data_IF_884817985156
#
_entry.id   IF_884817985156
#
_cell.length_a   1.000
_cell.length_b   1.000
_cell.length_c   1.000
_cell.angle_alpha   90.00
_cell.angle_beta   90.00
_cell.angle_gamma   90.00
#
_symmetry.space_group_name_H-M   'P 1'
#
loop_
_entity.id
_entity.type
_entity.pdbx_description
1 polymer ?
#
# COMPACT_ATOMS: atom_id res chain seq x y z
N UNK A 1 23.84 -0.98 -6.36
CA UNK A 1 22.96 -0.38 -5.46
C UNK A 1 21.55 0.09 -5.98
N UNK A 2 20.69 -1.02 -6.09
CA UNK A 2 19.29 -0.53 -7.25
C UNK A 2 18.37 -0.34 -5.91
N UNK A 3 18.60 0.86 -6.56
CA UNK A 3 17.26 2.38 -5.16
C UNK A 3 16.08 1.65 -5.66
N UNK A 4 14.89 0.82 -4.93
CA UNK A 4 13.46 0.72 -5.69
C UNK A 4 13.15 1.28 -4.76
N UNK A 5 12.93 2.65 -5.39
CA UNK A 5 11.95 3.81 -5.38
C UNK A 5 10.48 3.71 -6.13
N UNK A 6 9.97 2.75 -5.49
CA UNK A 6 7.90 2.99 -5.63
C UNK A 6 8.23 4.35 -6.67
N UNK A 7 8.35 5.03 -7.46
CA UNK A 7 7.59 6.25 -8.05
C UNK A 7 6.43 6.20 -8.49
N UNK A 8 5.83 6.90 -8.68
CA UNK A 8 4.13 7.12 -9.00
C UNK A 8 4.27 7.70 -10.34
N UNK A 9 4.13 6.52 -11.67
CA UNK A 9 3.89 7.46 -12.85
C UNK A 9 2.78 8.17 -13.02
N UNK A 10 2.55 9.39 -13.93
CA UNK A 10 1.49 10.15 -13.83
C UNK A 10 0.83 9.23 -15.23
N UNK A 11 -0.20 9.77 -14.25
CA UNK A 11 -1.74 8.98 -14.70
C UNK A 11 -2.17 9.69 -16.43
N UNK A 12 -1.98 8.41 -17.32
CA UNK A 12 -2.61 8.77 -18.62
C UNK A 12 -3.94 7.33 -19.17
N UNK A 13 -5.19 7.95 -18.73
CA UNK A 13 -6.17 7.60 -19.38
C UNK A 13 -6.55 6.11 -18.46
N UNK A 14 -8.14 6.07 -18.34
CA UNK A 14 -8.52 5.39 -18.11
C UNK A 14 -8.46 4.10 -18.55
N UNK A 15 -7.69 2.65 -18.80
CA UNK A 15 -8.43 1.26 -18.76
C UNK A 15 -8.32 0.09 -17.71
N UNK A 16 -9.76 -0.25 -17.70
CA UNK A 16 -9.52 -1.47 -16.57
C UNK A 16 -8.28 -2.06 -17.20
N UNK A 17 -7.30 -2.31 -16.61
CA UNK A 17 -5.96 -3.48 -17.19
C UNK A 17 -5.81 -4.11 -15.61
N UNK A 18 -6.51 -6.07 -15.99
CA UNK A 18 -6.15 -6.87 -15.55
C UNK A 18 -4.38 -6.77 -16.11
N UNK A 19 -3.22 -6.54 -15.27
CA UNK A 19 -2.05 -6.43 -16.06
C UNK A 19 -1.45 -7.21 -15.45
N UNK A 20 -1.09 -8.32 -16.09
CA UNK A 20 0.43 -8.96 -16.72
C UNK A 20 1.30 -9.11 -15.09
N UNK A 21 2.16 -10.39 -15.59
CA UNK A 21 2.97 -10.99 -14.68
C UNK A 21 4.58 -10.03 -15.51
N UNK A 22 5.12 -9.12 -15.01
CA UNK A 22 6.51 -8.38 -15.20
C UNK A 22 6.99 -8.65 -13.69
N UNK A 23 7.45 -9.19 -13.55
CA UNK A 23 8.66 -9.47 -12.45
C UNK A 23 8.60 -7.88 -12.06
N UNK A 24 8.56 -6.93 -10.94
CA UNK A 24 9.47 -5.64 -10.64
C UNK A 24 8.41 -5.09 -10.70
N UNK A 25 7.33 -4.60 -10.95
CA UNK A 25 6.08 -3.64 -11.22
C UNK A 25 5.39 -3.26 -9.78
N UNK A 26 5.49 -2.04 -9.41
CA UNK A 26 3.99 -1.93 -8.07
C UNK A 26 3.42 -1.91 -8.87
N UNK A 27 2.12 -2.49 -8.51
CA UNK A 27 0.84 -2.91 -8.81
C UNK A 27 -0.72 -2.06 -7.70
N UNK A 28 -1.25 -1.42 -8.70
CA UNK A 28 -2.43 -0.53 -7.44
C UNK A 28 -3.38 -1.97 -7.18
N UNK A 29 -3.36 -1.50 -5.82
CA UNK A 29 -4.28 -2.93 -5.21
C UNK A 29 -5.48 -2.13 -4.64
N UNK A 30 -7.05 -2.63 -4.74
CA UNK A 30 -8.58 -1.96 -4.28
C UNK A 30 -8.17 -1.88 -2.95
N UNK A 31 -8.50 -0.93 -2.57
CA UNK A 31 -8.60 -0.89 -1.41
C UNK A 31 -9.71 -1.43 -0.02
N UNK A 32 -10.72 -2.21 -1.05
CA UNK A 32 -11.32 -2.72 -0.43
C UNK A 32 -11.51 -4.26 -0.11
N UNK A 33 -10.30 -4.27 -0.62
CA UNK A 33 -9.53 -5.49 -0.61
C UNK A 33 -8.66 -7.00 0.80
N UNK A 34 -9.43 -7.70 1.02
CA UNK A 34 -9.22 -8.13 2.59
C UNK A 34 -7.67 -8.14 3.25
N UNK A 35 -6.64 -8.30 2.24
CA UNK A 35 -5.27 -8.64 2.70
C UNK A 35 -4.92 -6.55 3.02
N UNK A 36 -5.86 -5.73 2.16
CA UNK A 36 -5.49 -4.23 2.13
C UNK A 36 -6.10 -4.04 3.51
N UNK A 37 -6.92 -4.22 3.72
CA UNK A 37 -7.67 -4.17 4.93
C UNK A 37 -6.82 -4.52 6.23
N UNK A 38 -6.36 -5.50 5.69
CA UNK A 38 -5.66 -7.05 7.63
C UNK A 38 -4.23 -6.11 7.55
N UNK A 39 -4.06 -5.41 6.14
CA UNK A 39 -2.81 -4.61 6.60
C UNK A 39 -2.64 -3.03 7.49
N UNK A 40 -4.16 -2.57 6.97
CA UNK A 40 -4.29 -1.34 7.91
C UNK A 40 -4.50 -1.50 9.01
N UNK A 41 -5.15 -2.56 9.40
CA UNK A 41 -5.09 -3.12 10.78
C UNK A 41 -4.39 -3.23 11.46
N UNK A 42 -3.06 -3.95 11.14
CA UNK A 42 -1.87 -4.02 11.80
C UNK A 42 -1.12 -2.89 11.89
N UNK A 43 -1.04 -2.24 10.61
CA UNK A 43 -0.12 -0.62 10.68
C UNK A 43 -0.96 0.55 11.57
N UNK A 44 -2.40 0.11 12.23
CA UNK A 44 -2.96 0.90 13.02
C UNK A 44 -3.09 0.54 14.86
N UNK A 45 -2.46 -0.59 14.59
CA UNK A 45 -1.91 -1.53 15.85
C UNK A 45 -0.65 -1.55 16.42
N UNK A 46 0.19 -1.54 15.46
CA UNK A 46 2.05 -1.72 15.46
C UNK A 46 2.29 -0.81 15.71
N UNK A 47 2.03 0.73 14.56
CA UNK A 47 2.64 2.30 14.29
C UNK A 47 2.57 3.00 15.50
N UNK A 48 1.61 3.03 16.05
CA UNK A 48 1.51 3.98 17.67
C UNK A 48 2.16 3.65 18.79
N UNK A 49 2.52 2.44 18.86
CA UNK A 49 3.14 1.87 20.04
C UNK A 49 4.44 1.95 19.04
N UNK A 50 4.97 1.97 18.26
CA UNK A 50 6.50 2.16 17.62
C UNK A 50 6.93 3.61 17.80
N UNK A 51 6.12 4.49 17.63
CA UNK A 51 5.92 6.02 17.19
C UNK A 51 5.84 6.51 18.32
N UNK A 52 5.30 6.24 19.62
CA UNK A 52 5.15 6.48 20.77
C UNK A 52 4.21 7.33 20.70
N UNK A 53 2.85 7.42 19.59
CA UNK A 53 1.56 8.18 19.25
C UNK A 53 0.83 7.19 20.72
N UNK A 54 -0.77 8.45 20.80
CA UNK A 54 -2.03 7.49 21.43
C UNK A 54 -2.50 6.91 20.56
N UNK A 55 -3.81 6.25 21.01
CA UNK A 55 -4.33 5.39 20.28
C UNK A 55 -4.78 6.13 19.07
N UNK A 56 -4.61 5.53 18.05
CA UNK A 56 -4.33 5.92 16.79
C UNK A 56 -5.61 5.67 15.84
N UNK A 57 -6.56 5.81 15.26
CA UNK A 57 -8.01 5.60 14.24
C UNK A 57 -7.87 5.65 13.17
N UNK A 58 -7.56 4.02 12.55
CA UNK A 58 -8.00 4.10 11.29
C UNK A 58 -8.75 5.03 10.63
N UNK A 59 -8.77 6.19 10.35
CA UNK A 59 -10.08 6.84 9.07
C UNK A 59 -10.26 6.31 7.88
N UNK A 60 -9.24 6.53 7.15
CA UNK A 60 -9.30 6.21 5.70
C UNK A 60 -8.45 5.18 4.57
N UNK A 61 -7.99 4.29 4.19
CA UNK A 61 -7.04 4.07 3.01
C UNK A 61 -7.37 4.47 1.99
N UNK A 62 -6.61 5.60 1.50
CA UNK A 62 -6.05 6.51 0.76
C UNK A 62 -5.93 5.47 -0.61
N UNK A 63 -4.74 5.15 -0.54
CA UNK A 63 -4.51 4.54 -1.52
C UNK A 63 -3.38 3.18 -1.28
N UNK A 64 -3.41 1.89 -1.70
CA UNK A 64 -2.79 0.72 -1.81
C UNK A 64 -1.68 0.42 -3.00
N UNK A 65 -0.98 -0.40 -3.04
CA UNK A 65 0.13 -0.60 -3.98
C UNK A 65 0.93 -1.89 -3.57
N UNK A 66 0.91 -3.19 -4.12
CA UNK A 66 1.52 -4.38 -3.92
C UNK A 66 3.13 -4.35 -5.13
N UNK A 67 3.83 -5.25 -4.46
CA UNK A 67 4.92 -5.07 -5.99
C UNK A 67 5.60 -6.11 -5.14
N UNK A 68 5.56 -7.39 -5.87
CA UNK A 68 6.22 -8.86 -6.26
C UNK A 68 7.88 -8.68 -6.93
N UNK A 69 8.43 -8.94 -5.81
CA UNK A 69 9.98 -9.36 -5.34
C UNK A 69 10.14 -10.69 -4.85
N UNK A 70 11.51 -10.53 -3.59
CA UNK A 70 11.72 -11.99 -3.20
C UNK A 70 10.43 -12.15 -2.39
N UNK A 71 9.30 -11.22 -2.03
CA UNK A 71 8.26 -11.53 -1.01
C UNK A 71 7.47 -10.38 -1.62
N UNK A 72 6.07 -10.18 -0.92
CA UNK A 72 5.42 -9.18 -1.09
C UNK A 72 5.14 -7.63 -0.62
N UNK A 73 5.62 -6.80 -1.00
CA UNK A 73 5.96 -5.61 -0.45
C UNK A 73 5.15 -4.82 -0.55
N UNK A 74 4.02 -4.36 0.49
CA UNK A 74 2.69 -3.57 0.13
C UNK A 74 3.31 -1.70 0.95
N UNK A 75 2.48 -1.44 -0.22
CA UNK A 75 2.82 0.47 -0.14
C UNK A 75 1.78 1.09 0.60
N UNK A 76 1.43 1.09 1.04
CA UNK A 76 -0.09 1.76 1.72
C UNK A 76 -0.15 3.21 1.99
N UNK A 77 -1.08 4.55 2.06
CA UNK A 77 -1.24 5.78 2.40
C UNK A 77 -2.84 5.53 3.22
N UNK A 78 -2.68 5.63 4.28
CA UNK A 78 -3.64 5.72 5.70
C UNK A 78 -3.53 7.51 5.94
N UNK A 79 -5.17 7.40 6.07
CA UNK A 79 -5.19 8.88 6.92
C UNK A 79 -5.84 8.37 8.43
N UNK A 80 -5.38 9.33 9.53
CA UNK A 80 -5.63 8.80 11.17
C UNK A 80 -6.05 9.84 12.05
N UNK A 81 -6.61 9.42 12.73
CA UNK A 81 -6.96 11.29 13.71
C UNK A 81 -6.14 11.55 14.82
#
# INVERSE_FOLDING_TARGET
MVRLSCTPLRKTRQVADEDDDVSGRCKTIDVNETTVKEMAEFDTSSIPEKANLGAVILIKIIKAKSQFVAGINFKMTLEQD
#
